data_IF_574809630756
#
_entry.id   IF_574809630756
#
_cell.length_a   1.000
_cell.length_b   1.000
_cell.length_c   1.000
_cell.angle_alpha   90.00
_cell.angle_beta   90.00
_cell.angle_gamma   90.00
#
_symmetry.space_group_name_H-M   'P 1'
#
loop_
_entity.id
_entity.type
_entity.pdbx_description
1 polymer ?
#
# COMPACT_ATOMS: atom_id res chain seq x y z
N UNK A 1 -13.37 -23.29 -7.66
CA UNK A 1 -14.19 -22.37 -6.69
C UNK A 1 -13.36 -21.98 -5.28
N UNK A 2 -13.12 -20.83 -5.11
CA UNK A 2 -12.94 -20.19 -3.99
C UNK A 2 -13.57 -20.85 -2.72
N UNK A 3 -12.74 -21.36 -1.76
CA UNK A 3 -13.54 -21.89 -0.58
C UNK A 3 -13.80 -20.66 0.81
N UNK A 4 -13.11 -20.01 0.31
CA UNK A 4 -13.26 -18.38 0.94
C UNK A 4 -14.27 -17.51 0.60
N UNK A 5 -14.42 -17.61 -0.75
CA UNK A 5 -15.05 -16.43 -1.37
C UNK A 5 -15.85 -17.18 -2.25
N UNK A 6 -17.26 -17.27 -2.02
CA UNK A 6 -18.18 -18.19 -2.73
C UNK A 6 -18.99 -17.35 -3.92
N UNK A 7 -19.39 -18.05 -4.59
CA UNK A 7 -19.57 -17.56 -6.38
C UNK A 7 -17.83 -16.52 -6.91
N UNK A 8 -16.99 -16.74 -6.23
CA UNK A 8 -15.67 -16.73 -6.83
C UNK A 8 -14.90 -17.24 -7.25
N UNK A 9 -14.30 -16.99 -8.72
CA UNK A 9 -13.02 -17.45 -9.53
C UNK A 9 -12.11 -16.81 -9.50
N UNK A 10 -10.58 -17.60 -10.15
CA UNK A 10 -9.22 -16.87 -10.32
C UNK A 10 -9.72 -15.89 -11.50
N UNK A 11 -9.66 -14.81 -11.64
CA UNK A 11 -10.12 -14.05 -12.78
C UNK A 11 -8.35 -14.83 -14.20
N UNK A 12 -9.01 -14.77 -15.53
CA UNK A 12 -8.36 -15.64 -16.61
C UNK A 12 -7.15 -14.30 -17.19
N UNK A 13 -7.65 -12.94 -16.38
CA UNK A 13 -6.83 -11.73 -16.55
C UNK A 13 -5.93 -11.11 -15.68
N UNK A 14 -5.20 -11.55 -15.42
CA UNK A 14 -4.40 -11.08 -13.65
C UNK A 14 -3.85 -9.80 -13.88
N UNK A 15 -3.99 -9.01 -14.58
CA UNK A 15 -3.83 -7.42 -15.12
C UNK A 15 -4.75 -6.72 -14.48
N UNK A 16 -4.73 -6.30 -13.10
CA UNK A 16 -5.50 -5.32 -12.32
C UNK A 16 -5.52 -3.93 -13.17
N UNK A 17 -4.38 -3.22 -13.43
CA UNK A 17 -4.07 -2.36 -14.22
C UNK A 17 -4.07 -0.99 -13.37
N UNK A 18 -3.54 -1.00 -11.81
CA UNK A 18 -3.08 -0.62 -10.82
C UNK A 18 -1.93 -1.05 -10.62
N UNK A 19 -0.99 -0.46 -9.62
CA UNK A 19 -0.03 -1.23 -8.47
C UNK A 19 1.00 -1.52 -9.72
N UNK A 20 1.26 -0.11 -10.51
CA UNK A 20 2.12 -1.10 -11.64
C UNK A 20 3.69 -1.18 -10.76
N UNK A 21 3.81 -2.23 -11.79
CA UNK A 21 4.96 -2.98 -11.00
C UNK A 21 5.05 -4.43 -9.97
N UNK A 22 3.85 -4.57 -9.55
CA UNK A 22 3.61 -4.95 -8.67
C UNK A 22 3.34 -6.16 -8.94
N UNK A 23 4.36 -7.17 -8.98
CA UNK A 23 4.59 -8.81 -9.34
C UNK A 23 3.16 -10.09 -8.71
N UNK A 24 2.80 -9.80 -7.19
CA UNK A 24 2.67 -10.42 -6.25
C UNK A 24 0.60 -10.12 -6.31
N UNK A 25 0.29 -10.77 -6.89
CA UNK A 25 -1.44 -10.61 -6.22
C UNK A 25 -2.14 -11.48 -7.14
N UNK A 26 -3.49 -12.11 -6.40
CA UNK A 26 -4.44 -12.86 -7.01
C UNK A 26 -5.65 -12.36 -7.37
N UNK A 27 -6.02 -11.85 -8.47
CA UNK A 27 -7.32 -11.33 -8.89
C UNK A 27 -8.76 -12.50 -8.78
N UNK A 28 -9.44 -11.93 -8.74
CA UNK A 28 -10.35 -12.98 -8.67
C UNK A 28 -11.79 -12.02 -9.15
N UNK A 29 -12.67 -12.79 -9.73
CA UNK A 29 -13.84 -12.44 -10.46
C UNK A 29 -15.17 -13.24 -10.25
N UNK A 30 -16.45 -12.60 -10.16
CA UNK A 30 -17.55 -13.15 -10.08
C UNK A 30 -17.75 -14.11 -11.07
N UNK A 31 -18.31 -15.48 -10.34
CA UNK A 31 -18.90 -16.94 -11.09
C UNK A 31 -19.98 -16.09 -12.31
N UNK A 32 -20.52 -15.04 -12.18
CA UNK A 32 -21.52 -14.37 -12.73
C UNK A 32 -21.44 -14.12 -14.10
N UNK A 33 -20.21 -13.43 -14.31
CA UNK A 33 -19.44 -13.10 -15.12
C UNK A 33 -19.72 -13.97 -16.57
N UNK A 34 -19.35 -15.11 -16.20
CA UNK A 34 -19.26 -16.33 -16.88
C UNK A 34 -21.09 -16.52 -17.53
N UNK A 35 -21.92 -16.68 -16.86
CA UNK A 35 -22.97 -16.99 -16.79
C UNK A 35 -24.22 -16.03 -18.05
N UNK A 36 -23.50 -15.40 -18.65
CA UNK A 36 -24.50 -14.44 -19.17
C UNK A 36 -25.42 -13.29 -18.64
N UNK A 37 -25.35 -13.22 -17.29
CA UNK A 37 -25.66 -12.20 -16.77
C UNK A 37 -24.51 -11.09 -16.63
N UNK A 38 -23.95 -9.94 -17.53
CA UNK A 38 -23.26 -9.26 -17.72
C UNK A 38 -23.79 -8.39 -16.51
N UNK A 39 -23.37 -8.64 -15.39
CA UNK A 39 -22.86 -7.43 -14.65
C UNK A 39 -22.25 -6.12 -15.42
N UNK A 40 -22.57 -4.61 -15.19
CA UNK A 40 -21.80 -3.78 -16.11
C UNK A 40 -20.77 -3.67 -15.81
N UNK A 41 -20.44 -3.71 -14.41
CA UNK A 41 -19.44 -3.89 -13.79
C UNK A 41 -19.24 -5.00 -12.69
N UNK A 42 -17.79 -5.91 -12.91
CA UNK A 42 -17.70 -7.09 -11.75
C UNK A 42 -17.44 -6.86 -10.55
N UNK A 43 -18.06 -7.28 -10.02
CA UNK A 43 -17.09 -7.20 -8.50
C UNK A 43 -15.74 -7.89 -8.41
N UNK A 44 -14.55 -7.55 -8.75
CA UNK A 44 -12.91 -8.04 -8.74
C UNK A 44 -13.15 -7.81 -7.61
N UNK A 45 -11.72 -9.04 -6.80
CA UNK A 45 -10.76 -8.96 -5.18
C UNK A 45 -9.53 -8.98 -5.49
N UNK A 46 -9.00 -8.19 -5.35
CA UNK A 46 -7.18 -8.71 -5.22
C UNK A 46 -6.73 -8.98 -4.10
N UNK A 47 -6.26 -10.49 -3.84
CA UNK A 47 -5.54 -11.06 -2.65
C UNK A 47 -3.85 -10.79 -3.13
N UNK A 48 -3.74 -10.20 -2.13
CA UNK A 48 -1.88 -9.44 -2.49
C UNK A 48 -1.44 -10.22 -0.44
N UNK A 49 -0.39 -11.03 -0.76
CA UNK A 49 0.51 -11.62 0.41
C UNK A 49 0.62 -10.40 1.06
N UNK A 50 0.88 -10.23 2.66
CA UNK A 50 2.08 -9.38 3.05
C UNK A 50 3.62 -9.75 3.35
N UNK A 51 4.28 -8.62 3.48
CA UNK A 51 5.73 -9.06 3.45
C UNK A 51 6.58 -7.97 3.09
N UNK A 52 7.97 -8.36 3.20
CA UNK A 52 8.91 -6.75 2.76
C UNK A 52 8.95 -6.30 1.34
N UNK A 53 8.48 -5.13 1.30
CA UNK A 53 8.42 -4.89 -0.16
C UNK A 53 10.06 -4.50 -0.66
N UNK A 54 10.42 -5.13 -1.99
CA UNK A 54 11.72 -4.55 -2.35
C UNK A 54 11.33 -4.58 -4.03
N UNK A 55 11.53 -2.75 -4.19
CA UNK A 55 12.20 -2.39 -5.52
C UNK A 55 13.01 -2.84 -6.31
N UNK A 56 13.06 -3.60 -7.80
CA UNK A 56 14.44 -3.78 -8.40
C UNK A 56 14.13 -3.09 -9.59
N UNK A 57 15.26 -2.93 -9.94
CA UNK A 57 15.43 -1.96 -11.30
C UNK A 57 15.30 -2.69 -12.42
N UNK A 58 14.41 -2.96 -13.29
CA UNK A 58 14.71 -3.96 -14.32
C UNK A 58 15.24 -3.25 -15.71
N UNK A 59 15.97 -3.74 -15.93
CA UNK A 59 16.55 -3.45 -17.54
C UNK A 59 15.50 -3.69 -18.76
N UNK A 60 15.30 -2.78 -19.61
CA UNK A 60 14.19 -2.69 -20.41
C UNK A 60 12.73 -2.42 -20.22
N UNK A 61 12.72 -2.26 -18.84
CA UNK A 61 10.93 -1.93 -18.51
C UNK A 61 11.05 -0.37 -17.62
N UNK A 62 10.26 0.43 -18.35
CA UNK A 62 9.62 1.80 -17.91
C UNK A 62 9.43 2.01 -16.33
N UNK A 63 9.45 1.01 -15.60
CA UNK A 63 8.91 1.24 -14.57
C UNK A 63 9.36 0.06 -13.29
N UNK A 64 9.55 0.75 -12.01
CA UNK A 64 10.48 -0.67 -11.08
C UNK A 64 9.52 -1.37 -11.04
N UNK A 65 9.93 -2.75 -10.98
CA UNK A 65 9.06 -4.15 -10.24
C UNK A 65 9.47 -4.28 -8.38
N UNK A 66 8.26 -4.27 -8.44
CA UNK A 66 8.26 -4.26 -6.83
C UNK A 66 7.58 -5.83 -6.54
N UNK A 67 8.28 -6.33 -5.72
CA UNK A 67 8.84 -8.07 -4.81
C UNK A 67 8.20 -7.84 -3.32
N UNK A 68 7.44 -9.04 -3.37
CA UNK A 68 7.53 -9.16 -1.74
C UNK A 68 7.46 -10.63 -1.47
N UNK A 69 8.61 -10.10 -0.30
CA UNK A 69 9.68 -10.92 -0.07
C UNK A 69 8.88 -11.34 1.20
N UNK A 70 8.48 -12.70 1.59
CA UNK A 70 8.23 -13.35 2.76
C UNK A 70 8.99 -14.39 3.22
N UNK A 71 9.55 -13.72 4.32
CA UNK A 71 10.52 -14.09 4.96
C UNK A 71 9.95 -15.21 6.41
N UNK A 72 10.42 -16.89 6.31
CA UNK A 72 10.01 -17.28 7.72
C UNK A 72 10.53 -17.49 9.16
N UNK A 73 11.69 -16.04 9.27
CA UNK A 73 11.23 -15.78 10.36
C UNK A 73 10.58 -14.52 11.25
N UNK A 74 9.43 -14.04 9.92
CA UNK A 74 8.65 -12.74 10.32
C UNK A 74 7.11 -12.95 10.72
N UNK A 75 6.66 -13.19 12.12
CA UNK A 75 5.03 -13.76 12.75
C UNK A 75 3.81 -13.65 11.47
N UNK A 76 4.20 -13.21 10.26
CA UNK A 76 2.86 -12.73 9.53
C UNK A 76 3.09 -13.48 8.07
N UNK A 77 3.78 -14.63 8.04
CA UNK A 77 4.47 -15.40 6.76
C UNK A 77 2.75 -16.13 6.26
N UNK A 78 1.65 -16.01 6.70
CA UNK A 78 0.59 -16.38 6.26
C UNK A 78 -0.38 -15.13 5.91
N UNK A 79 0.12 -13.63 6.67
CA UNK A 79 -0.92 -12.52 6.07
C UNK A 79 -1.06 -12.30 4.55
N UNK A 80 -2.36 -12.34 4.17
CA UNK A 80 -2.53 -11.33 3.36
C UNK A 80 -3.46 -9.97 3.13
N UNK A 81 -3.99 -9.28 2.80
CA UNK A 81 -5.24 -8.08 2.21
C UNK A 81 -5.62 -8.35 1.35
N UNK A 82 -6.92 -8.27 1.33
CA UNK A 82 -8.03 -8.22 0.50
C UNK A 82 -8.08 -6.88 -0.12
N UNK A 83 -8.10 -6.72 -1.40
CA UNK A 83 -8.79 -5.18 -1.76
C UNK A 83 -9.61 -5.81 -2.74
N UNK A 84 -10.93 -4.85 -2.97
CA UNK A 84 -12.20 -4.27 -3.63
C UNK A 84 -11.77 -3.35 -4.80
N UNK A 85 -11.60 -3.97 -5.70
CA UNK A 85 -11.50 -3.54 -7.58
C UNK A 85 -13.59 -3.06 -8.02
N UNK A 86 -13.31 -1.75 -7.59
CA UNK A 86 -14.56 -0.90 -7.91
C UNK A 86 -14.49 -0.39 -9.44
N UNK A 87 -15.04 -1.57 -10.27
CA UNK A 87 -14.90 -1.12 -11.78
C UNK A 87 -15.43 0.23 -12.41
N UNK A 88 -16.39 0.44 -11.66
CA UNK A 88 -17.05 2.16 -12.04
C UNK A 88 -16.60 3.02 -11.23
N UNK A 89 -16.12 2.52 -10.40
CA UNK A 89 -15.88 3.97 -9.49
C UNK A 89 -13.84 4.38 -10.22
N UNK A 90 -13.33 3.09 -10.32
CA UNK A 90 -12.14 3.06 -10.70
C UNK A 90 -11.51 3.11 -9.38
N UNK A 91 -11.47 2.75 -8.64
CA UNK A 91 -10.76 2.87 -6.98
C UNK A 91 -10.63 1.37 -6.43
N UNK A 92 -9.41 1.26 -5.97
CA UNK A 92 -9.04 0.06 -5.40
C UNK A 92 -9.17 0.47 -3.52
N UNK A 93 -9.52 -0.40 -2.67
CA UNK A 93 -9.81 -0.37 -1.10
C UNK A 93 -9.76 -1.30 -0.60
N UNK A 94 -9.09 -1.09 0.76
CA UNK A 94 -9.53 -2.28 1.75
C UNK A 94 -11.17 -2.47 2.76
N UNK A 95 -11.25 -3.73 2.64
CA UNK A 95 -12.08 -4.08 3.12
C UNK A 95 -11.80 -4.65 4.84
N UNK A 96 -10.79 -4.57 5.15
CA UNK A 96 -10.92 -5.28 6.76
C UNK A 96 -10.35 -4.59 7.91
N UNK A 97 -8.98 -3.94 7.37
CA UNK A 97 -9.20 -2.52 8.95
C UNK A 97 -8.10 -1.71 8.20
N UNK A 98 -7.64 -0.66 9.25
CA UNK A 98 -7.06 0.23 9.21
C UNK A 98 -5.39 0.42 9.05
N UNK A 99 -5.10 -1.30 8.58
CA UNK A 99 -3.67 -2.05 8.97
C UNK A 99 -3.85 -2.18 7.26
N UNK A 100 -5.21 -2.85 6.64
CA UNK A 100 -5.11 -3.01 5.34
C UNK A 100 -5.45 -1.92 4.23
N UNK A 101 -6.13 -0.89 4.89
CA UNK A 101 -5.93 0.67 4.00
C UNK A 101 -4.08 1.10 4.04
N UNK A 102 -3.61 0.78 5.38
CA UNK A 102 -2.05 1.66 5.65
C UNK A 102 -1.48 0.76 4.64
N UNK A 103 -1.71 -0.56 4.60
CA UNK A 103 -0.95 -1.49 3.44
C UNK A 103 -1.00 -1.36 1.81
N UNK A 104 -2.35 -0.72 1.47
CA UNK A 104 -2.50 -1.00 0.18
C UNK A 104 -2.07 0.49 0.30
N UNK A 105 -1.73 1.22 1.07
CA UNK A 105 -1.21 3.17 0.38
C UNK A 105 0.37 2.72 0.07
N UNK A 106 0.62 1.89 1.36
CA UNK A 106 2.22 1.54 1.31
C UNK A 106 2.62 0.38 -0.06
N UNK A 107 1.62 -0.09 -0.46
CA UNK A 107 1.47 -0.66 -2.10
C UNK A 107 1.78 0.91 -2.95
N UNK A 108 0.81 1.47 -3.16
CA UNK A 108 0.90 2.26 -4.02
C UNK A 108 1.99 3.23 -3.67
N UNK A 109 2.52 3.57 -3.16
CA UNK A 109 3.92 4.33 -2.03
C UNK A 109 5.30 3.48 -3.07
N UNK A 110 5.15 2.43 -2.91
CA UNK A 110 6.20 1.29 -3.45
C UNK A 110 5.47 1.18 -5.41
N UNK A 111 4.51 1.57 -5.69
CA UNK A 111 4.74 0.81 -7.07
C UNK A 111 3.83 2.45 -8.08
N UNK A 112 3.97 2.36 -9.05
CA UNK A 112 3.66 2.99 -10.47
C UNK A 112 4.57 4.16 -10.51
N UNK A 113 5.05 4.06 -11.72
CA UNK A 113 5.92 5.58 -11.99
C UNK A 113 5.50 6.80 -11.60
N UNK A 114 5.69 7.82 -12.13
CA UNK A 114 5.62 8.92 -12.16
C UNK A 114 4.28 9.36 -12.78
N UNK A 115 3.85 8.25 -14.21
CA UNK A 115 2.79 8.21 -14.92
C UNK A 115 1.65 7.81 -14.21
N UNK A 116 0.37 8.20 -14.06
CA UNK A 116 -0.53 8.03 -13.79
C UNK A 116 -0.78 5.92 -14.27
N UNK A 117 -1.57 5.56 -13.17
CA UNK A 117 -2.03 4.34 -13.81
C UNK A 117 -3.04 3.84 -14.69
N UNK A 118 -3.47 2.75 -15.35
CA UNK A 118 -4.47 2.46 -16.53
C UNK A 118 -5.93 2.67 -15.71
N UNK A 119 -6.05 2.52 -14.06
CA UNK A 119 -7.04 1.68 -13.48
C UNK A 119 -7.77 3.19 -12.84
N UNK A 120 -6.89 3.75 -11.95
CA UNK A 120 -7.09 4.69 -11.34
C UNK A 120 -7.08 6.07 -11.55
N UNK A 121 -6.67 6.22 -12.91
CA UNK A 121 -5.73 7.87 -12.95
C UNK A 121 -5.30 8.43 -12.36
N UNK A 122 -4.80 7.97 -11.74
CA UNK A 122 -3.97 8.95 -10.69
C UNK A 122 -2.70 7.88 -10.46
N UNK A 123 -1.40 8.43 -9.87
CA UNK A 123 0.23 7.91 -9.56
C UNK A 123 -0.05 7.24 -8.37
N UNK A 124 0.77 6.44 -8.50
CA UNK A 124 1.10 5.58 -6.97
C UNK A 124 1.33 6.51 -5.72
N UNK A 125 1.87 7.90 -6.32
CA UNK A 125 2.08 8.83 -4.86
C UNK A 125 0.45 9.48 -4.46
N UNK A 126 0.27 10.23 -5.52
CA UNK A 126 -1.29 10.56 -5.39
C UNK A 126 -1.89 9.69 -4.85
N UNK A 127 -1.91 8.51 -5.19
CA UNK A 127 -3.19 7.66 -4.46
C UNK A 127 -2.64 7.25 -3.30
N UNK A 128 -1.72 7.05 -2.88
CA UNK A 128 -1.06 6.33 -1.82
C UNK A 128 -1.61 7.75 -0.63
N UNK A 129 -1.52 8.75 -0.77
CA UNK A 129 -1.42 10.24 -0.27
C UNK A 129 -3.09 10.08 0.31
N UNK A 130 -3.77 10.42 -1.09
CA UNK A 130 -5.07 9.76 -0.99
C UNK A 130 -5.59 9.07 0.15
N UNK A 131 -5.10 8.00 0.12
CA UNK A 131 -5.39 6.48 0.75
C UNK A 131 -5.10 7.14 2.33
N UNK A 132 -3.96 8.20 2.68
CA UNK A 132 -3.28 7.78 3.89
C UNK A 132 -4.37 9.39 4.23
N UNK A 133 -4.42 9.67 3.56
CA UNK A 133 -5.57 11.38 4.47
C UNK A 133 -7.61 10.72 4.02
N UNK A 134 -7.68 9.44 4.20
CA UNK A 134 -8.80 9.18 4.13
C UNK A 134 -9.09 8.32 5.44
N UNK A 135 -9.88 8.37 5.90
CA UNK A 135 -11.11 7.93 7.13
C UNK A 135 -10.40 6.46 7.10
N UNK A 136 -10.24 5.31 6.14
CA UNK A 136 -9.84 4.01 6.16
C UNK A 136 -8.25 4.00 6.74
N UNK A 137 -7.08 4.65 6.76
CA UNK A 137 -6.18 4.67 7.55
C UNK A 137 -5.97 5.33 9.45
N UNK A 138 -7.12 5.77 9.67
CA UNK A 138 -7.25 6.59 10.55
C UNK A 138 -7.95 5.09 11.66
N UNK A 139 -7.47 5.52 13.21
CA UNK A 139 -8.40 4.04 13.62
C UNK A 139 -8.58 5.13 15.15
N UNK A 140 -9.77 4.70 15.55
CA UNK A 140 -10.02 5.54 17.31
C UNK A 140 -9.68 4.35 18.18
N UNK A 141 -8.85 3.21 17.78
CA UNK A 141 -8.02 2.57 19.04
C UNK A 141 -6.67 2.35 18.22
N UNK A 142 -5.73 2.39 19.31
CA UNK A 142 -4.08 2.02 19.15
C UNK A 142 -3.87 1.67 17.56
N UNK A 143 -3.19 1.75 17.30
CA UNK A 143 -2.27 0.84 16.15
C UNK A 143 -1.90 -0.33 16.41
N UNK A 144 -1.89 -1.79 15.90
CA UNK A 144 -1.48 -2.65 16.14
C UNK A 144 0.46 -2.53 16.06
N UNK A 145 1.14 -3.72 16.27
CA UNK A 145 2.22 -3.69 15.90
C UNK A 145 2.80 -3.99 14.44
N UNK A 146 1.22 -4.64 13.49
CA UNK A 146 1.63 -4.13 12.16
C UNK A 146 1.62 -2.97 11.52
N UNK A 147 0.82 -2.77 11.86
CA UNK A 147 0.56 -1.06 11.27
C UNK A 147 1.44 0.06 11.69
N UNK A 148 2.00 -0.40 12.80
CA UNK A 148 2.96 1.02 13.08
C UNK A 148 4.72 0.40 12.19
N UNK A 149 4.68 -0.81 12.41
CA UNK A 149 5.56 -1.32 10.99
C UNK A 149 5.70 -0.95 9.74
N UNK A 150 4.14 -0.94 9.51
CA UNK A 150 3.80 -0.24 7.99
C UNK A 150 4.03 1.17 7.95
N UNK A 151 3.44 1.55 9.21
CA UNK A 151 3.89 3.46 9.01
C UNK A 151 5.60 3.59 9.11
N UNK A 152 6.27 2.67 9.83
CA UNK A 152 7.67 3.45 9.84
C UNK A 152 8.08 3.05 8.34
N UNK A 153 8.04 1.71 8.03
CA UNK A 153 8.34 1.23 5.92
C UNK A 153 7.73 2.72 5.41
N UNK A 154 6.44 3.31 5.21
CA UNK A 154 6.24 4.44 4.84
C UNK A 154 6.99 5.32 4.97
N UNK A 155 7.32 5.95 6.51
CA UNK A 155 8.39 7.33 6.74
C UNK A 155 9.62 7.12 5.84
N UNK A 156 10.02 5.70 5.98
CA UNK A 156 11.62 5.41 5.15
C UNK A 156 11.78 5.25 4.24
N UNK A 157 10.95 5.86 3.17
CA UNK A 157 10.88 6.11 1.87
C UNK A 157 10.81 7.64 1.53
N UNK A 158 10.32 8.87 2.36
CA UNK A 158 10.91 10.16 2.39
C UNK A 158 12.41 10.35 2.55
N UNK A 159 12.92 11.09 1.57
CA UNK A 159 14.29 11.24 1.97
C UNK A 159 15.06 12.45 3.23
N UNK A 160 16.28 11.54 3.53
CA UNK A 160 16.28 12.45 4.80
C UNK A 160 16.72 13.46 4.64
N UNK A 161 16.31 14.44 5.42
CA UNK A 161 17.05 15.84 5.58
C UNK A 161 17.86 16.07 6.97
N UNK A 162 19.38 16.21 6.66
CA UNK A 162 20.37 16.83 7.57
C UNK A 162 20.55 18.57 7.53
N UNK A 163 21.42 18.76 8.28
CA UNK A 163 21.89 20.13 7.91
C UNK A 163 23.55 20.74 8.58
N UNK A 164 24.25 20.98 7.88
CA UNK A 164 25.50 21.80 8.27
C UNK A 164 25.20 22.92 8.03
N UNK A 165 26.29 23.40 9.10
CA UNK A 165 27.42 22.21 10.14
C UNK A 165 25.94 22.13 11.25
N UNK A 166 25.78 20.78 12.04
CA UNK A 166 24.49 20.02 12.39
C UNK A 166 24.03 21.40 13.10
N UNK A 167 24.70 21.89 13.84
CA UNK A 167 24.19 23.06 15.08
C UNK A 167 23.40 23.97 14.38
N UNK A 168 23.65 24.60 13.05
CA UNK A 168 23.12 24.97 12.61
C UNK A 168 22.24 24.98 11.29
N UNK A 169 20.66 25.57 10.93
CA UNK A 169 20.16 24.90 9.94
C UNK A 169 20.31 26.08 8.33
N UNK A 170 21.57 26.15 8.58
CA UNK A 170 22.03 26.83 7.38
C UNK A 170 22.53 26.38 6.19
N UNK A 171 22.50 25.19 6.17
CA UNK A 171 22.56 24.48 4.69
C UNK A 171 22.37 23.42 4.83
N UNK A 172 20.96 22.75 4.25
CA UNK A 172 20.58 21.16 4.24
C UNK A 172 20.94 20.58 2.92
N UNK A 173 21.39 19.63 4.08
CA UNK A 173 21.84 18.38 3.19
C UNK A 173 20.72 17.28 2.80
N UNK A 174 20.50 16.53 1.65
CA UNK A 174 19.25 15.50 0.72
C UNK A 174 20.22 14.41 0.77
N UNK A 175 19.75 13.17 1.68
CA UNK A 175 20.09 11.77 1.35
C UNK A 175 18.81 10.93 1.17
N UNK A 176 18.93 10.54 -0.24
CA UNK A 176 17.84 10.24 -0.71
C UNK A 176 18.01 8.40 -0.72
N UNK A 177 16.86 7.91 -0.42
CA UNK A 177 17.13 6.22 -0.33
C UNK A 177 17.67 5.59 -1.55
N UNK A 178 18.38 5.38 -1.23
CA UNK A 178 18.90 3.62 -2.82
C UNK A 178 18.50 2.76 -2.79
N UNK A 179 17.59 2.47 -1.93
CA UNK A 179 17.08 0.36 -2.21
C UNK A 179 16.27 0.21 -3.66
N UNK A 180 16.57 1.27 -4.30
CA UNK A 180 15.51 0.26 -5.84
C UNK A 180 14.53 1.96 -5.82
N UNK A 181 14.27 2.46 -4.97
CA UNK A 181 12.80 3.54 -5.81
C UNK A 181 13.60 5.00 -6.22
N UNK A 182 12.70 4.63 -7.23
CA UNK A 182 13.01 5.97 -7.84
C UNK A 182 12.89 7.10 -7.15
N UNK A 183 14.11 8.65 -7.21
CA UNK A 183 13.69 9.63 -6.34
C UNK A 183 12.12 10.39 -6.95
N UNK A 184 11.64 10.43 -7.81
CA UNK A 184 10.49 10.83 -7.91
C UNK A 184 8.76 10.37 -6.83
N UNK A 185 10.03 9.24 -6.26
CA UNK A 185 8.17 8.23 -5.84
C UNK A 185 9.16 9.12 -4.34
N UNK A 186 10.29 9.38 -3.77
CA UNK A 186 10.38 9.73 -2.64
C UNK A 186 9.85 11.38 -2.04
N UNK A 187 8.77 11.00 -1.65
CA UNK A 187 8.13 12.68 -1.09
C UNK A 187 8.27 12.69 0.78
N UNK A 188 8.57 13.94 1.04
CA UNK A 188 8.85 14.00 2.33
C UNK A 188 7.94 14.17 3.32
N UNK A 189 6.29 14.03 2.62
CA UNK A 189 5.37 13.92 3.12
C UNK A 189 4.84 12.52 4.14
N UNK A 190 5.30 11.89 2.84
CA UNK A 190 5.55 10.47 3.93
C UNK A 190 5.78 10.45 5.42
N UNK A 191 6.98 10.68 5.37
CA UNK A 191 7.10 10.54 7.03
C UNK A 191 6.26 11.55 7.98
N UNK A 192 5.69 13.07 7.29
CA UNK A 192 5.25 13.63 8.10
C UNK A 192 3.61 13.04 8.67
N UNK A 193 3.24 12.40 7.31
CA UNK A 193 1.75 11.92 7.37
C UNK A 193 1.77 10.73 8.63
N UNK A 194 2.77 9.63 8.26
CA UNK A 194 2.71 8.88 8.59
C UNK A 194 3.37 9.29 10.55
N UNK A 195 4.05 9.91 10.98
CA UNK A 195 4.36 11.18 11.96
C UNK A 195 3.06 10.71 12.77
N UNK A 196 2.31 12.03 12.43
CA UNK A 196 0.72 12.15 12.45
C UNK A 196 -0.14 10.91 13.27
N UNK A 197 -0.23 9.70 12.35
CA UNK A 197 -0.67 8.71 12.50
C UNK A 197 -0.31 8.19 13.89
N UNK A 198 1.17 8.08 13.46
CA UNK A 198 1.95 7.20 15.15
C UNK A 198 1.55 7.99 16.22
N UNK A 199 1.40 9.85 16.19
CA UNK A 199 1.66 10.31 17.29
C UNK A 199 -0.21 10.39 17.96
N UNK A 200 -1.09 10.38 16.62
CA UNK A 200 -2.22 10.24 17.11
C UNK A 200 -2.69 8.98 17.94
N UNK A 201 -1.84 7.61 17.22
CA UNK A 201 -2.41 6.43 17.96
C UNK A 201 -1.58 6.80 19.48
N UNK A 202 -0.38 7.25 19.60
CA UNK A 202 -0.12 7.47 21.25
C UNK A 202 -0.55 8.43 21.87
N UNK A 203 -1.77 9.82 21.61
CA UNK A 203 -3.01 9.87 22.31
C UNK A 203 -3.85 9.20 22.05
N UNK A 204 -4.37 8.41 22.08
CA UNK A 204 -5.12 7.61 22.43
C UNK A 204 -4.77 6.58 23.17
N UNK A 205 -3.79 6.11 23.55
CA UNK A 205 -3.24 4.78 24.10
C UNK A 205 -3.59 5.21 25.66
N UNK A 206 -4.08 6.29 26.42
CA UNK A 206 -4.69 6.67 27.79
C UNK A 206 -5.84 6.05 27.52
N UNK A 207 -6.54 6.06 26.79
CA UNK A 207 -8.11 5.31 26.87
C UNK A 207 -8.23 3.46 26.95
N UNK A 208 -6.93 2.99 26.40
CA UNK A 208 -7.19 1.67 26.42
C UNK A 208 -6.17 1.41 27.60
N UNK A 209 -5.80 1.71 28.43
CA UNK A 209 -4.60 1.08 29.18
C UNK A 209 -5.21 0.65 30.32
N UNK A 210 -6.29 0.13 30.29
CA UNK A 210 -7.08 -1.11 31.10
C UNK A 210 -7.43 -2.35 31.07
N UNK A 211 -6.55 -2.92 29.74
CA UNK A 211 -7.02 -4.09 29.13
C UNK A 211 -5.10 -5.19 29.69
N UNK A 212 -5.33 -5.49 30.72
CA UNK A 212 -4.16 -6.51 30.82
C UNK A 212 -5.06 -7.84 31.72
#
# INVERSE_FOLDING_TARGET
MSREYPDMCVDEHQLFGTLTGLTSGLLLSSLAVNNHKMERYPYRKLIVPFGELRSEKTFNIDHQTVIIQRSSSVSFLHQYFVFILNDRLKILQSIDSSTGWLYLAFLHTMTSHPLPDQYTGMTGMERAFQLLHSAGCWSDQPFDFLSLNILSQIADISPKVDYYPEHLTRMAKIDWNNNGIPYSMQHFGYYLIAKQLIETTQQLGFMYSSSI
#
